data_IF_708912834144
#
_entry.id   IF_708912834144
#
_cell.length_a   1.000
_cell.length_b   1.000
_cell.length_c   1.000
_cell.angle_alpha   90.00
_cell.angle_beta   90.00
_cell.angle_gamma   90.00
#
_symmetry.space_group_name_H-M   'P 1'
#
loop_
_entity.id
_entity.type
_entity.pdbx_description
1 polymer ?
#
# COMPACT_ATOMS: atom_id res chain seq x y z
N UNK A 1 -46.39 42.29 -75.02
CA UNK A 1 -45.85 41.84 -76.42
C UNK A 1 -44.63 40.78 -76.56
N UNK A 2 -45.28 39.65 -76.80
CA UNK A 2 -44.07 38.71 -77.96
C UNK A 2 -43.50 39.83 -79.40
N UNK A 3 -42.51 38.98 -80.02
CA UNK A 3 -42.72 37.94 -80.57
C UNK A 3 -41.50 36.88 -80.19
N UNK A 4 -41.23 35.62 -80.74
CA UNK A 4 -40.79 34.74 -81.13
C UNK A 4 -39.47 34.87 -82.60
N UNK A 5 -38.21 34.18 -82.32
CA UNK A 5 -38.18 33.02 -83.51
C UNK A 5 -37.33 31.88 -83.15
N UNK A 6 -37.59 30.82 -84.00
CA UNK A 6 -36.84 29.52 -84.11
C UNK A 6 -36.11 29.40 -84.83
N UNK A 7 -35.03 29.25 -85.08
CA UNK A 7 -34.65 27.80 -86.33
C UNK A 7 -32.83 27.34 -85.79
N UNK A 8 -32.97 25.93 -85.90
CA UNK A 8 -32.95 24.88 -86.50
C UNK A 8 -31.75 24.53 -87.01
N UNK A 9 -31.37 23.20 -86.78
CA UNK A 9 -30.68 22.29 -87.60
C UNK A 9 -29.52 21.41 -86.62
N UNK A 10 -29.82 20.15 -87.06
CA UNK A 10 -29.38 18.88 -86.05
C UNK A 10 -28.02 18.27 -86.92
N UNK A 11 -27.57 17.48 -86.23
CA UNK A 11 -26.62 16.07 -86.51
C UNK A 11 -25.21 16.34 -86.86
N UNK A 12 -24.33 16.01 -86.17
CA UNK A 12 -24.00 14.41 -85.53
C UNK A 12 -22.11 14.20 -86.35
N UNK A 13 -21.05 14.07 -85.80
CA UNK A 13 -20.92 12.75 -85.20
C UNK A 13 -19.05 12.70 -84.67
N UNK A 14 -18.35 12.20 -83.75
CA UNK A 14 -17.42 11.63 -83.63
C UNK A 14 -16.85 12.40 -82.87
N UNK A 15 -15.95 11.78 -81.76
CA UNK A 15 -15.00 12.10 -80.79
C UNK A 15 -14.16 12.34 -80.47
N UNK A 16 -13.83 12.75 -79.03
CA UNK A 16 -12.68 12.27 -78.26
C UNK A 16 -12.73 12.24 -76.81
N UNK A 17 -12.68 11.10 -76.06
CA UNK A 17 -13.14 10.47 -74.66
C UNK A 17 -12.50 11.28 -73.37
N UNK A 18 -13.19 11.81 -72.84
CA UNK A 18 -12.96 12.47 -71.29
C UNK A 18 -12.29 11.23 -70.51
N UNK A 19 -10.92 11.60 -70.29
CA UNK A 19 -10.04 10.75 -69.01
C UNK A 19 -10.62 11.19 -67.94
N UNK A 20 -11.18 10.44 -67.17
CA UNK A 20 -11.10 10.01 -65.22
C UNK A 20 -9.73 9.87 -64.81
N UNK A 21 -9.90 10.96 -63.60
CA UNK A 21 -8.95 11.07 -63.32
C UNK A 21 -9.48 10.35 -61.74
N UNK A 22 -8.55 9.31 -61.40
CA UNK A 22 -8.65 8.48 -60.25
C UNK A 22 -8.01 9.68 -59.43
N UNK A 23 -8.83 10.21 -58.33
CA UNK A 23 -8.23 10.41 -57.08
C UNK A 23 -7.25 9.61 -56.01
N UNK A 24 -5.86 9.88 -56.26
CA UNK A 24 -4.97 8.95 -55.52
C UNK A 24 -5.07 9.59 -54.11
N UNK A 25 -5.29 8.69 -53.10
CA UNK A 25 -5.74 8.94 -51.73
C UNK A 25 -4.45 7.94 -50.77
N UNK A 26 -3.36 8.77 -50.81
CA UNK A 26 -2.08 8.01 -50.52
C UNK A 26 -2.39 8.72 -49.00
N UNK A 27 -1.77 7.84 -48.01
CA UNK A 27 -1.98 8.37 -46.65
C UNK A 27 -0.73 9.22 -46.60
N UNK A 28 -0.49 10.53 -45.89
CA UNK A 28 0.45 11.58 -45.80
C UNK A 28 1.18 10.82 -44.92
N UNK A 29 2.49 10.06 -45.45
CA UNK A 29 3.34 9.50 -44.92
C UNK A 29 3.94 9.89 -43.60
N UNK A 30 3.89 11.27 -43.17
CA UNK A 30 4.67 12.28 -42.04
C UNK A 30 3.42 11.62 -41.26
N UNK A 31 2.35 11.18 -41.35
CA UNK A 31 1.29 11.16 -40.07
C UNK A 31 1.72 10.03 -39.58
N UNK A 32 2.06 8.95 -40.22
CA UNK A 32 2.57 7.37 -39.96
C UNK A 32 3.80 7.73 -39.20
N UNK A 33 4.68 8.06 -39.55
CA UNK A 33 5.74 8.46 -39.06
C UNK A 33 5.38 9.06 -37.52
N UNK A 34 5.15 10.12 -37.12
CA UNK A 34 4.59 10.51 -36.21
C UNK A 34 3.93 9.46 -35.05
N UNK A 35 3.32 9.24 -35.76
CA UNK A 35 2.66 8.27 -34.70
C UNK A 35 3.18 6.73 -34.33
N UNK A 36 4.58 6.14 -35.51
CA UNK A 36 5.01 5.28 -34.95
C UNK A 36 6.40 5.55 -34.08
N UNK A 37 6.77 7.10 -34.19
CA UNK A 37 7.77 7.40 -33.33
C UNK A 37 7.12 7.82 -31.72
N UNK A 38 5.91 8.29 -31.65
CA UNK A 38 5.13 8.44 -30.70
C UNK A 38 5.00 7.22 -29.65
N UNK A 39 4.49 6.00 -30.70
CA UNK A 39 4.52 4.69 -30.05
C UNK A 39 5.43 4.41 -29.43
N UNK A 40 7.12 4.36 -30.42
CA UNK A 40 8.13 3.69 -30.19
C UNK A 40 8.67 4.77 -28.54
N UNK A 41 8.56 5.91 -28.59
CA UNK A 41 8.66 6.47 -27.38
C UNK A 41 8.17 6.36 -26.47
N UNK A 42 7.03 5.76 -26.03
CA UNK A 42 5.73 5.40 -25.05
C UNK A 42 6.23 4.12 -25.00
N UNK A 43 6.58 3.08 -25.98
CA UNK A 43 7.00 1.37 -25.59
C UNK A 43 8.28 1.79 -24.73
N UNK A 44 9.11 2.63 -25.21
CA UNK A 44 10.64 2.69 -24.67
C UNK A 44 10.79 3.19 -22.90
N UNK A 45 9.99 4.50 -22.57
CA UNK A 45 9.38 5.36 -21.45
C UNK A 45 8.67 3.56 -20.89
N UNK A 46 7.80 3.06 -21.07
CA UNK A 46 6.89 1.88 -20.04
C UNK A 46 8.32 1.11 -19.91
N UNK A 47 8.69 0.22 -20.89
CA UNK A 47 9.52 -0.87 -20.87
C UNK A 47 10.70 -0.36 -19.65
N UNK A 48 11.43 0.70 -19.76
CA UNK A 48 12.56 1.46 -18.83
C UNK A 48 11.62 1.90 -17.34
N UNK A 49 10.81 2.28 -17.64
CA UNK A 49 10.06 2.21 -16.08
C UNK A 49 10.04 0.93 -15.14
N UNK A 50 9.55 0.07 -16.27
CA UNK A 50 9.18 -1.43 -15.62
C UNK A 50 10.51 -2.01 -15.44
N UNK A 51 11.41 -1.98 -16.28
CA UNK A 51 13.19 -2.33 -16.27
C UNK A 51 13.32 -2.16 -14.83
N UNK A 52 13.40 -0.51 -15.00
CA UNK A 52 13.72 0.56 -13.19
C UNK A 52 12.96 -0.16 -11.91
N UNK A 53 11.61 -0.58 -12.49
CA UNK A 53 11.14 -1.20 -11.32
C UNK A 53 11.27 -2.07 -10.93
N UNK A 54 11.75 -3.28 -12.00
CA UNK A 54 12.37 -4.34 -11.69
C UNK A 54 13.88 -4.79 -10.64
N UNK A 55 14.81 -3.51 -11.04
CA UNK A 55 16.22 -2.88 -10.86
C UNK A 55 15.99 -2.92 -8.97
N UNK A 56 14.68 -1.88 -8.76
CA UNK A 56 14.66 -1.71 -7.75
C UNK A 56 13.83 -2.43 -6.71
N UNK A 57 13.48 -3.49 -7.62
CA UNK A 57 12.76 -4.56 -7.11
C UNK A 57 11.10 -4.95 -6.66
N UNK A 58 10.41 -3.71 -6.95
CA UNK A 58 9.61 -2.81 -7.20
C UNK A 58 8.62 -4.24 -7.98
N UNK A 59 9.16 -4.57 -9.40
CA UNK A 59 8.39 -5.43 -10.10
C UNK A 59 9.92 -7.10 -9.88
N UNK A 60 9.40 -7.90 -10.17
CA UNK A 60 10.42 -8.53 -10.31
C UNK A 60 11.47 -9.14 -11.10
N UNK A 61 12.34 -9.48 -11.72
CA UNK A 61 13.40 -9.48 -13.16
C UNK A 61 12.29 -10.78 -13.93
N UNK A 62 12.20 -10.51 -15.30
CA UNK A 62 11.86 -11.86 -15.91
C UNK A 62 12.11 -12.98 -15.38
N UNK A 63 11.98 -14.03 -14.83
CA UNK A 63 12.58 -15.44 -15.27
C UNK A 63 12.50 -16.23 -15.96
N UNK A 64 13.17 -15.87 -16.88
CA UNK A 64 13.81 -16.68 -18.01
C UNK A 64 13.80 -18.41 -17.52
N UNK A 65 13.14 -18.98 -17.29
CA UNK A 65 13.72 -20.49 -17.14
C UNK A 65 14.31 -20.50 -16.32
N UNK A 66 14.03 -20.98 -14.79
CA UNK A 66 14.87 -21.56 -14.05
C UNK A 66 13.68 -22.73 -13.28
N UNK A 67 14.06 -23.97 -13.40
CA UNK A 67 13.19 -25.11 -12.66
C UNK A 67 12.90 -24.69 -11.38
N UNK A 68 12.01 -24.66 -10.28
CA UNK A 68 12.43 -25.16 -8.71
C UNK A 68 12.05 -25.94 -8.79
N UNK A 69 13.44 -26.62 -7.89
CA UNK A 69 13.26 -27.78 -7.29
C UNK A 69 12.40 -27.78 -6.09
N UNK A 70 11.22 -28.02 -5.49
CA UNK A 70 10.31 -27.49 -4.43
C UNK A 70 10.75 -28.99 -2.99
N UNK A 71 11.04 -28.33 -2.37
CA UNK A 71 11.03 -28.83 -1.03
C UNK A 71 9.86 -28.57 -0.26
N UNK A 72 8.85 -28.70 -0.18
CA UNK A 72 7.82 -27.89 0.75
C UNK A 72 7.95 -28.90 2.28
N UNK A 73 8.87 -28.23 3.11
CA UNK A 73 8.30 -28.22 4.56
C UNK A 73 6.88 -28.01 4.84
N UNK A 74 5.88 -28.55 5.69
CA UNK A 74 4.90 -28.50 5.79
C UNK A 74 4.90 -27.69 7.04
N UNK A 75 4.59 -26.84 7.78
CA UNK A 75 3.86 -26.17 8.81
C UNK A 75 2.46 -26.56 9.57
N UNK A 76 2.67 -26.79 10.61
CA UNK A 76 1.94 -27.77 11.69
C UNK A 76 0.00 -27.28 11.60
N UNK A 77 -0.67 -28.19 11.29
CA UNK A 77 -2.34 -27.42 11.16
C UNK A 77 -2.13 -26.68 12.87
N UNK A 78 -2.77 -26.15 13.24
CA UNK A 78 -3.26 -26.32 14.60
C UNK A 78 -4.79 -26.41 14.49
N UNK A 79 -5.16 -27.53 15.64
CA UNK A 79 -6.50 -28.23 15.67
C UNK A 79 -7.72 -27.25 15.64
N UNK A 80 -8.87 -27.59 14.89
CA UNK A 80 -9.86 -27.45 15.59
C UNK A 80 -10.32 -28.36 16.51
N UNK A 81 -11.04 -28.07 17.79
CA UNK A 81 -11.39 -28.47 18.33
C UNK A 81 -12.72 -28.76 18.25
N UNK A 82 -13.67 -29.89 18.05
CA UNK A 82 -15.02 -30.21 17.99
C UNK A 82 -15.65 -30.07 19.47
N UNK A 83 -16.92 -29.32 19.50
CA UNK A 83 -17.85 -29.51 20.15
C UNK A 83 -19.44 -29.41 20.07
N UNK A 84 -20.13 -30.35 19.31
CA UNK A 84 -21.70 -30.59 19.20
C UNK A 84 -22.18 -30.27 20.84
N UNK A 85 -23.39 -29.54 20.73
CA UNK A 85 -24.27 -29.70 21.39
C UNK A 85 -25.83 -29.22 20.63
N UNK A 86 -26.52 -30.12 20.49
CA UNK A 86 -27.91 -29.45 20.00
C UNK A 86 -28.81 -29.36 21.34
N UNK A 87 -29.55 -28.66 21.36
CA UNK A 87 -31.02 -28.16 21.83
C UNK A 87 -32.12 -27.23 21.44
N UNK A 88 -32.65 -27.55 20.86
CA UNK A 88 -34.18 -26.21 20.63
C UNK A 88 -34.58 -25.59 21.56
N UNK A 89 -34.73 -23.81 20.42
CA UNK A 89 -36.15 -24.02 20.74
C UNK A 89 -37.11 -22.97 21.90
N UNK A 90 -37.01 -21.63 21.42
CA UNK A 90 -37.93 -21.01 21.77
C UNK A 90 -38.17 -19.70 20.90
N UNK A 91 -39.59 -19.18 20.27
CA UNK A 91 -39.79 -17.70 20.20
C UNK A 91 -40.21 -16.91 20.74
N UNK A 92 -39.66 -15.42 20.28
CA UNK A 92 -40.24 -14.34 20.67
C UNK A 92 -39.97 -13.17 19.57
N UNK A 93 -41.13 -12.80 19.25
CA UNK A 93 -41.60 -11.62 18.08
C UNK A 93 -41.00 -10.88 19.15
N UNK A 94 -40.56 -9.88 18.67
CA UNK A 94 -40.80 -8.22 18.80
C UNK A 94 -40.43 -7.25 17.68
N UNK A 95 -41.62 -6.53 17.17
CA UNK A 95 -41.65 -5.68 15.92
C UNK A 95 -41.18 -4.09 16.03
N UNK A 96 -40.98 -3.45 15.05
CA UNK A 96 -40.47 -2.25 14.83
C UNK A 96 -39.38 -1.61 15.46
N UNK A 97 -38.42 -0.71 14.20
CA UNK A 97 -38.88 -0.04 13.03
C UNK A 97 -37.96 0.72 12.31
N UNK A 98 -38.26 0.59 11.26
CA UNK A 98 -36.60 1.17 10.04
C UNK A 98 -37.29 2.49 10.34
N UNK A 99 -36.58 3.32 9.74
CA UNK A 99 -36.66 5.01 9.25
C UNK A 99 -35.45 4.97 8.47
N UNK A 100 -36.27 5.37 7.25
CA UNK A 100 -35.75 6.35 6.62
C UNK A 100 -34.27 6.76 6.11
N UNK A 101 -33.53 6.71 4.50
CA UNK A 101 -32.73 6.87 3.99
C UNK A 101 -33.06 8.13 3.36
N UNK A 102 -32.05 9.19 4.14
CA UNK A 102 -31.71 10.22 2.95
C UNK A 102 -30.84 10.74 3.65
N UNK A 103 -29.37 12.14 3.17
CA UNK A 103 -28.32 12.72 3.31
C UNK A 103 -27.09 11.67 2.72
N UNK A 104 -26.79 11.14 2.07
CA UNK A 104 -25.54 11.13 1.38
C UNK A 104 -25.60 11.08 -0.46
N UNK A 105 -25.96 12.05 -0.61
CA UNK A 105 -26.30 12.63 -2.26
C UNK A 105 -25.41 13.67 -3.23
N UNK A 106 -24.72 14.46 -1.63
CA UNK A 106 -23.77 15.83 -2.28
C UNK A 106 -22.47 15.33 -2.43
N UNK A 107 -21.64 16.20 -2.56
CA UNK A 107 -20.08 15.88 -2.97
C UNK A 107 -19.63 14.52 -3.85
N UNK A 108 -20.33 14.22 -5.02
CA UNK A 108 -20.04 13.63 -6.19
C UNK A 108 -20.38 14.23 -7.70
N UNK A 109 -20.72 15.55 -7.81
CA UNK A 109 -21.29 16.27 -8.55
C UNK A 109 -19.87 17.24 -9.54
N UNK A 110 -19.31 17.29 -8.52
CA UNK A 110 -17.75 18.36 -9.28
C UNK A 110 -16.80 17.46 -9.57
N UNK A 111 -16.90 17.18 -10.57
CA UNK A 111 -15.62 17.04 -11.25
C UNK A 111 -15.86 15.42 -12.59
N UNK A 112 -16.77 16.39 -13.90
CA UNK A 112 -17.18 15.36 -14.66
C UNK A 112 -18.15 16.35 -16.03
N UNK A 113 -17.38 17.00 -16.21
CA UNK A 113 -17.40 17.58 -18.00
C UNK A 113 -15.91 17.93 -18.51
N UNK A 114 -15.89 18.07 -19.84
CA UNK A 114 -14.39 18.39 -20.84
C UNK A 114 -13.56 17.42 -20.73
N UNK A 115 -13.35 16.45 -21.16
CA UNK A 115 -12.53 16.15 -22.63
C UNK A 115 -13.24 15.26 -23.45
N UNK A 116 -14.04 15.16 -24.42
CA UNK A 116 -14.55 14.35 -24.80
C UNK A 116 -13.15 14.30 -26.38
N UNK A 117 -12.45 12.44 -26.40
CA UNK A 117 -11.75 11.96 -27.08
C UNK A 117 -12.45 11.21 -27.89
N UNK A 118 -12.31 11.23 -29.31
CA UNK A 118 -12.64 10.33 -30.23
C UNK A 118 -12.69 8.94 -30.08
N UNK A 119 -13.63 8.35 -30.28
CA UNK A 119 -14.08 7.19 -30.95
C UNK A 119 -13.41 6.56 -31.92
N UNK A 120 -12.12 5.86 -31.99
CA UNK A 120 -11.83 5.50 -32.86
C UNK A 120 -11.76 3.60 -32.60
N UNK A 121 -12.70 3.09 -33.96
CA UNK A 121 -12.67 1.54 -33.98
C UNK A 121 -11.32 0.62 -33.75
N UNK A 122 -11.29 -0.17 -32.70
CA UNK A 122 -10.38 -0.74 -33.11
C UNK A 122 -11.28 -2.09 -33.63
N UNK A 123 -10.81 -2.67 -35.05
CA UNK A 123 -11.10 -3.59 -35.89
C UNK A 123 -10.35 -4.54 -35.87
N UNK A 124 -10.35 -5.17 -35.27
CA UNK A 124 -10.10 -6.74 -35.07
C UNK A 124 -9.89 -7.35 -36.26
N UNK A 125 -8.91 -7.66 -36.94
CA UNK A 125 -8.43 -8.58 -38.25
C UNK A 125 -7.34 -8.73 -38.13
N UNK A 126 -7.07 -9.98 -37.92
CA UNK A 126 -5.45 -11.26 -38.24
C UNK A 126 -5.98 -11.92 -38.82
N UNK A 127 -6.66 -11.83 -40.13
CA UNK A 127 -6.44 -12.92 -41.32
C UNK A 127 -6.27 -12.54 -42.35
N UNK A 128 -5.48 -12.45 -43.02
CA UNK A 128 -5.19 -12.91 -45.09
C UNK A 128 -5.35 -14.04 -45.22
N UNK A 129 -5.84 -14.99 -45.86
CA UNK A 129 -5.44 -15.66 -46.45
C UNK A 129 -5.58 -15.47 -47.90
N UNK A 130 -4.53 -15.00 -48.76
CA UNK A 130 -4.48 -15.55 -50.09
C UNK A 130 -4.23 -16.81 -51.15
N UNK A 131 -5.15 -16.73 -51.76
CA UNK A 131 -5.34 -17.96 -53.11
C UNK A 131 -4.09 -18.15 -53.72
N UNK A 132 -3.47 -19.58 -54.07
CA UNK A 132 -3.06 -19.76 -55.46
C UNK A 132 -1.45 -20.35 -55.26
N UNK A 133 -1.71 -21.73 -55.21
CA UNK A 133 -0.60 -22.63 -54.51
C UNK A 133 0.62 -22.64 -55.50
N UNK A 134 1.79 -21.76 -54.72
CA UNK A 134 3.18 -22.05 -54.76
C UNK A 134 3.76 -22.00 -53.78
N UNK A 135 4.55 -23.11 -53.66
CA UNK A 135 5.85 -23.06 -51.99
C UNK A 135 7.09 -22.50 -53.06
N UNK A 136 7.50 -21.38 -51.68
CA UNK A 136 8.94 -20.73 -51.92
C UNK A 136 9.25 -21.19 -50.20
N UNK A 137 10.40 -21.58 -50.18
CA UNK A 137 11.40 -21.66 -49.25
C UNK A 137 11.44 -20.30 -48.27
N UNK A 138 11.28 -20.77 -46.96
CA UNK A 138 12.46 -20.20 -46.30
C UNK A 138 13.24 -19.28 -46.34
N UNK A 139 13.55 -17.99 -46.68
CA UNK A 139 14.35 -16.98 -46.22
C UNK A 139 14.42 -15.97 -44.74
N UNK A 140 15.00 -16.01 -43.82
CA UNK A 140 14.85 -15.33 -42.94
C UNK A 140 14.83 -13.34 -42.91
N UNK A 141 13.53 -13.36 -42.76
CA UNK A 141 13.95 -11.61 -42.91
C UNK A 141 13.89 -11.44 -41.13
N UNK A 142 15.38 -11.19 -40.54
CA UNK A 142 15.35 -10.52 -39.43
C UNK A 142 15.03 -9.28 -39.15
N UNK A 143 13.94 -8.84 -38.83
CA UNK A 143 12.99 -7.74 -38.48
C UNK A 143 14.56 -7.15 -37.64
N UNK A 144 14.82 -6.23 -37.89
CA UNK A 144 15.75 -5.13 -38.04
C UNK A 144 15.28 -4.67 -36.51
N UNK A 145 15.53 -4.68 -35.49
CA UNK A 145 15.40 -3.80 -34.38
C UNK A 145 15.74 -2.52 -34.82
N UNK A 146 15.04 -1.26 -35.01
CA UNK A 146 15.05 -0.26 -35.54
C UNK A 146 15.61 0.39 -33.96
N UNK A 147 17.01 0.64 -34.15
CA UNK A 147 17.56 1.33 -33.73
C UNK A 147 16.89 2.65 -32.74
N UNK A 148 16.56 2.47 -31.19
CA UNK A 148 15.65 3.70 -30.75
C UNK A 148 16.89 4.90 -30.50
N UNK A 149 16.46 5.50 -31.90
CA UNK A 149 17.79 6.82 -32.00
C UNK A 149 17.61 7.71 -30.73
N UNK A 150 16.71 7.97 -29.86
CA UNK A 150 16.71 8.65 -29.20
C UNK A 150 17.18 8.57 -27.67
N UNK A 151 17.36 7.22 -27.84
CA UNK A 151 17.98 6.48 -26.74
C UNK A 151 19.63 7.20 -26.02
N UNK A 152 20.64 7.73 -27.29
CA UNK A 152 21.24 7.53 -27.39
C UNK A 152 21.96 8.98 -26.85
N UNK A 153 20.53 10.08 -26.75
CA UNK A 153 21.38 11.08 -26.15
C UNK A 153 21.42 11.37 -25.05
N UNK A 154 22.33 11.92 -24.46
CA UNK A 154 23.03 12.02 -22.49
C UNK A 154 21.59 12.26 -21.68
N UNK A 155 21.03 13.53 -22.54
CA UNK A 155 19.59 14.55 -22.07
C UNK A 155 18.72 13.36 -22.09
N UNK A 156 17.98 12.74 -22.76
CA UNK A 156 17.25 11.25 -22.87
C UNK A 156 17.29 10.69 -21.93
N UNK A 157 18.53 10.00 -21.92
CA UNK A 157 19.17 8.64 -20.61
C UNK A 157 19.09 9.48 -19.35
N UNK A 158 19.15 10.44 -19.21
CA UNK A 158 18.95 11.54 -18.11
C UNK A 158 17.57 11.36 -17.52
N UNK A 159 16.46 12.12 -18.51
CA UNK A 159 15.34 11.79 -18.28
C UNK A 159 14.28 10.47 -17.62
N UNK A 160 15.21 9.85 -18.75
CA UNK A 160 14.93 7.87 -18.69
C UNK A 160 15.13 7.71 -16.62
N UNK A 161 16.12 8.12 -16.36
CA UNK A 161 16.35 7.73 -15.01
C UNK A 161 15.89 8.63 -14.00
N UNK A 162 15.39 9.73 -14.39
CA UNK A 162 14.49 10.69 -13.63
C UNK A 162 13.37 10.22 -13.73
N UNK A 163 12.91 9.62 -14.51
CA UNK A 163 10.86 9.29 -14.65
C UNK A 163 11.04 7.43 -13.61
N UNK A 164 12.54 6.86 -13.38
CA UNK A 164 12.60 5.48 -12.50
C UNK A 164 12.44 6.34 -11.12
N UNK A 165 13.45 7.10 -10.95
CA UNK A 165 13.64 6.98 -9.68
C UNK A 165 12.39 8.19 -8.49
N UNK A 166 11.64 8.90 -9.73
CA UNK A 166 10.35 9.16 -8.72
C UNK A 166 9.36 8.14 -8.99
N UNK A 167 9.09 7.21 -9.88
CA UNK A 167 8.42 6.03 -9.69
C UNK A 167 8.59 5.06 -8.78
N UNK A 168 9.80 4.79 -7.97
CA UNK A 168 10.40 4.08 -6.91
C UNK A 168 10.10 4.72 -5.51
N UNK A 169 10.07 6.10 -5.76
CA UNK A 169 10.38 7.24 -4.49
C UNK A 169 8.95 7.16 -4.65
N UNK A 170 7.29 7.08 -5.18
CA UNK A 170 6.36 7.64 -5.28
C UNK A 170 5.77 6.10 -4.04
N UNK A 171 5.93 5.03 -4.14
CA UNK A 171 6.06 4.32 -2.74
C UNK A 171 6.70 4.22 -1.53
N UNK A 172 6.06 4.20 -0.30
CA UNK A 172 7.19 4.03 0.66
C UNK A 172 8.24 2.46 0.91
N UNK A 173 8.99 2.02 1.30
CA UNK A 173 9.94 0.80 1.52
C UNK A 173 9.02 -0.21 1.98
N UNK A 174 7.86 0.68 2.59
CA UNK A 174 7.12 -1.01 3.53
C UNK A 174 5.91 -0.92 2.92
N UNK A 175 5.72 0.07 1.71
CA UNK A 175 4.57 -0.64 0.77
C UNK A 175 5.37 -1.14 -0.42
N UNK A 176 6.12 -0.88 -1.16
CA UNK A 176 7.25 -1.94 -2.12
C UNK A 176 7.44 -3.45 -1.64
N UNK A 177 8.07 -3.07 -0.49
CA UNK A 177 7.80 -4.57 0.03
C UNK A 177 6.31 -5.28 0.07
N UNK A 178 5.39 -4.71 0.42
CA UNK A 178 4.14 -5.29 0.87
C UNK A 178 3.42 -5.71 -1.05
N UNK A 179 4.06 -5.05 -1.88
CA UNK A 179 3.67 -5.25 -3.37
C UNK A 179 4.23 -6.03 -4.09
N UNK A 180 5.35 -5.91 -3.50
CA UNK A 180 6.40 -7.32 -4.34
C UNK A 180 5.97 -8.21 -3.74
N UNK A 181 5.70 -8.99 -2.36
CA UNK A 181 4.60 -10.19 -2.01
C UNK A 181 3.58 -10.14 -2.25
N UNK A 182 2.75 -9.67 -2.14
CA UNK A 182 1.63 -9.73 -3.47
C UNK A 182 1.74 -10.64 -4.48
N UNK A 183 2.71 -9.53 -5.16
CA UNK A 183 3.31 -10.08 -7.04
C UNK A 183 3.70 -11.54 -6.86
N UNK A 184 4.58 -11.95 -5.72
CA UNK A 184 4.84 -12.85 -5.70
C UNK A 184 4.33 -14.23 -5.79
N UNK A 185 3.32 -14.02 -4.93
CA UNK A 185 2.14 -15.15 -4.35
C UNK A 185 1.44 -14.86 -5.61
N UNK A 186 1.11 -13.74 -6.59
CA UNK A 186 0.13 -13.86 -7.43
C UNK A 186 0.91 -14.86 -8.92
N UNK A 187 1.83 -14.22 -9.16
CA UNK A 187 2.70 -15.12 -9.92
C UNK A 187 3.11 -16.62 -9.70
N UNK A 188 2.90 -17.09 -8.65
CA UNK A 188 3.04 -18.49 -7.67
C UNK A 188 1.78 -19.22 -8.15
N UNK A 189 0.65 -18.13 -7.88
CA UNK A 189 -0.75 -18.58 -8.21
C UNK A 189 -1.04 -19.34 -9.85
N UNK A 190 -0.19 -17.84 -10.32
CA UNK A 190 -0.45 -18.16 -12.10
C UNK A 190 0.07 -19.25 -12.35
N UNK A 191 1.46 -19.46 -11.86
CA UNK A 191 2.47 -20.78 -12.70
C UNK A 191 1.58 -22.21 -11.91
N UNK A 192 1.02 -22.56 -10.79
CA UNK A 192 0.48 -23.64 -10.29
C UNK A 192 -0.50 -23.89 -10.95
N UNK A 193 -1.67 -23.02 -11.17
CA UNK A 193 -3.06 -23.08 -11.99
C UNK A 193 -2.84 -22.94 -13.78
N UNK A 194 -1.74 -22.60 -14.06
CA UNK A 194 -1.40 -22.88 -15.32
C UNK A 194 -1.92 -21.44 -16.50
N UNK A 195 -2.13 -20.49 -15.73
CA UNK A 195 -2.01 -18.87 -16.32
C UNK A 195 -1.34 -19.03 -17.11
N UNK A 196 -1.19 -18.11 -18.44
CA UNK A 196 -0.56 -17.73 -19.03
C UNK A 196 -0.04 -16.81 -18.83
N UNK A 197 -0.70 -15.54 -18.56
CA UNK A 197 -0.43 -14.33 -18.58
C UNK A 197 -0.41 -13.82 -17.19
N UNK A 198 0.45 -13.48 -16.38
CA UNK A 198 0.50 -12.40 -14.99
C UNK A 198 0.38 -10.86 -15.16
N UNK A 199 0.30 -10.39 -16.58
CA UNK A 199 0.53 -9.27 -16.99
C UNK A 199 0.63 -8.67 -18.46
N UNK A 200 -0.61 -8.48 -18.87
CA UNK A 200 -2.09 -7.90 -18.46
C UNK A 200 -2.60 -9.64 -17.59
N UNK A 201 -3.08 -9.16 -16.43
CA UNK A 201 -4.32 -10.11 -16.11
C UNK A 201 -5.37 -9.70 -16.33
N UNK A 202 -6.55 -10.86 -16.86
CA UNK A 202 -7.58 -10.41 -17.09
C UNK A 202 -8.52 -10.71 -15.92
N UNK A 203 -9.88 -9.95 -15.93
CA UNK A 203 -11.02 -10.16 -14.71
C UNK A 203 -11.13 -11.64 -13.98
N UNK A 204 -10.99 -12.60 -14.76
CA UNK A 204 -11.30 -13.68 -14.64
C UNK A 204 -10.05 -14.61 -13.44
N UNK A 205 -9.36 -14.38 -14.28
CA UNK A 205 -7.35 -14.51 -13.27
C UNK A 205 -7.71 -13.93 -12.25
N UNK A 206 -8.14 -12.19 -11.97
CA UNK A 206 -8.03 -11.85 -11.14
C UNK A 206 -9.03 -12.28 -9.72
N UNK A 207 -10.66 -12.82 -10.19
CA UNK A 207 -11.39 -13.55 -9.52
C UNK A 207 -11.11 -14.39 -8.92
N UNK A 208 -10.66 -15.14 -9.80
CA UNK A 208 -10.29 -16.78 -9.30
C UNK A 208 -8.46 -16.75 -8.40
N UNK A 209 -8.07 -15.66 -8.32
CA UNK A 209 -7.08 -15.48 -7.00
C UNK A 209 -7.87 -15.25 -5.93
N UNK A 210 -8.53 -13.67 -5.99
CA UNK A 210 -9.20 -13.56 -4.92
C UNK A 210 -10.13 -14.58 -4.08
N UNK A 211 -10.51 -15.63 -4.64
CA UNK A 211 -11.38 -16.99 -4.34
C UNK A 211 -9.70 -17.79 -3.81
N UNK A 212 -8.88 -18.05 -4.44
CA UNK A 212 -7.70 -18.42 -4.16
C UNK A 212 -7.29 -18.32 -2.41
N UNK A 213 -6.66 -16.57 -2.58
CA UNK A 213 -6.51 -16.03 -0.94
C UNK A 213 -7.58 -16.03 -0.33
N UNK A 214 -8.85 -16.14 -0.28
CA UNK A 214 -10.20 -16.40 0.77
C UNK A 214 -10.07 -17.77 1.24
N UNK A 215 -9.69 -18.50 0.25
CA UNK A 215 -9.23 -19.99 1.00
C UNK A 215 -8.53 -20.65 1.15
N UNK A 216 -7.27 -19.90 1.43
CA UNK A 216 -5.77 -19.34 2.01
C UNK A 216 -6.12 -18.96 3.10
N UNK A 217 -7.58 -18.41 3.45
CA UNK A 217 -7.14 -18.21 5.16
C UNK A 217 -7.01 -16.51 4.86
N UNK A 218 -6.63 -15.97 4.29
CA UNK A 218 -5.82 -15.00 4.07
C UNK A 218 -7.09 -13.58 4.68
N UNK A 219 -6.92 -12.44 5.56
CA UNK A 219 -7.97 -11.65 5.59
C UNK A 219 -8.39 -10.71 4.46
N UNK A 220 -9.80 -10.34 4.67
CA UNK A 220 -10.21 -9.45 3.58
C UNK A 220 -9.33 -7.96 3.33
N UNK A 221 -8.67 -7.52 4.78
CA UNK A 221 -7.99 -6.25 4.26
C UNK A 221 -6.60 -6.83 4.32
N UNK A 222 -6.42 -8.03 4.04
CA UNK A 222 -4.37 -8.16 2.91
C UNK A 222 -5.00 -8.24 1.61
N UNK A 223 -6.34 -9.08 1.27
CA UNK A 223 -6.71 -9.42 -0.05
C UNK A 223 -6.67 -8.09 -0.93
N UNK A 224 -7.50 -7.15 -0.16
CA UNK A 224 -7.72 -5.59 -0.74
C UNK A 224 -6.46 -4.95 -1.33
N UNK A 225 -5.38 -5.33 -0.07
CA UNK A 225 -3.77 -4.57 -0.41
C UNK A 225 -3.40 -5.33 -0.94
N UNK A 226 -3.44 -6.34 -1.56
CA UNK A 226 -2.94 -7.22 -2.45
C UNK A 226 -3.37 -7.14 -3.86
N UNK A 227 -4.98 -6.91 -4.05
CA UNK A 227 -5.07 -6.81 -5.22
C UNK A 227 -4.96 -5.12 -5.46
N UNK A 228 -4.74 -4.26 -4.34
CA UNK A 228 -4.58 -2.62 -4.82
C UNK A 228 -2.77 -2.59 -5.15
N UNK A 229 -2.19 -3.99 -4.61
CA UNK A 229 -0.88 -3.96 -5.38
C UNK A 229 -0.83 -4.08 -6.88
N UNK A 230 -1.90 -5.50 -7.15
CA UNK A 230 -1.87 -6.13 -8.45
C UNK A 230 -2.29 -4.51 -9.54
N UNK A 231 -3.69 -4.08 -9.17
CA UNK A 231 -3.98 -2.72 -9.84
C UNK A 231 -2.64 -1.81 -9.85
N UNK A 232 -2.15 -1.92 -8.80
CA UNK A 232 -0.98 -0.37 -9.04
C UNK A 232 -0.02 -1.10 -9.80
N UNK A 233 0.46 -2.54 -10.13
CA UNK A 233 1.38 -2.69 -10.92
C UNK A 233 0.79 -2.57 -12.56
N UNK A 234 -0.60 -2.54 -13.07
CA UNK A 234 -0.90 -2.64 -14.37
C UNK A 234 -1.35 -1.58 -14.47
N UNK A 235 -1.67 -0.51 -13.92
CA UNK A 235 -1.05 0.71 -14.13
C UNK A 235 0.04 1.00 -14.45
N UNK A 236 1.23 0.82 -13.86
CA UNK A 236 2.44 1.32 -14.01
C UNK A 236 2.72 0.97 -15.11
N UNK A 237 2.43 -0.05 -15.26
CA UNK A 237 2.55 -0.92 -16.80
C UNK A 237 1.49 -0.43 -18.24
N UNK A 238 0.98 0.98 -17.59
CA UNK A 238 -0.03 1.36 -18.57
C UNK A 238 -1.33 0.36 -19.24
N UNK A 239 -2.17 -0.57 -18.41
CA UNK A 239 -2.85 -1.78 -18.64
C UNK A 239 -3.46 -1.17 -18.14
N UNK A 240 -5.20 -1.81 -18.06
CA UNK A 240 -6.35 -1.54 -17.56
C UNK A 240 -6.28 -2.18 -16.21
N UNK A 241 -6.60 -1.78 -15.26
CA UNK A 241 -6.64 -2.44 -13.75
C UNK A 241 -8.32 -3.55 -13.59
N UNK A 242 -7.77 -4.43 -13.88
CA UNK A 242 -8.90 -5.44 -13.86
C UNK A 242 -9.67 -5.58 -12.45
N UNK A 243 -9.05 -5.14 -11.23
CA UNK A 243 -9.18 -5.49 -9.73
C UNK A 243 -10.38 -4.28 -10.03
N UNK A 244 -10.45 -3.46 -10.41
CA UNK A 244 -11.76 -2.41 -10.52
C UNK A 244 -13.02 -3.39 -10.89
N UNK A 245 -12.77 -3.89 -11.73
CA UNK A 245 -14.05 -4.94 -12.46
C UNK A 245 -15.32 -4.32 -11.13
N UNK A 246 -16.45 -4.96 -11.38
CA UNK A 246 -17.70 -5.10 -10.79
C UNK A 246 -17.65 -6.42 -9.64
N UNK A 247 -17.20 -7.25 -10.39
CA UNK A 247 -17.36 -8.79 -9.64
C UNK A 247 -16.47 -8.32 -8.92
N UNK A 248 -14.97 -8.07 -8.98
CA UNK A 248 -14.20 -8.08 -8.21
C UNK A 248 -14.48 -7.54 -6.88
N UNK A 249 -15.19 -6.27 -7.03
CA UNK A 249 -15.68 -4.99 -5.98
C UNK A 249 -16.65 -5.98 -5.29
N UNK A 250 -17.38 -6.76 -5.43
CA UNK A 250 -18.50 -7.53 -5.23
C UNK A 250 -18.01 -9.02 -4.18
N UNK A 251 -16.94 -9.24 -5.07
CA UNK A 251 -16.37 -10.47 -4.14
C UNK A 251 -15.64 -9.86 -2.92
N UNK A 252 -14.83 -8.72 -3.24
CA UNK A 252 -14.34 -8.10 -2.05
C UNK A 252 -15.09 -8.04 -0.72
N UNK A 253 -16.68 -7.58 -0.88
CA UNK A 253 -17.77 -7.44 -0.33
C UNK A 253 -17.70 -8.36 -0.03
N UNK A 254 -18.17 -9.60 -0.62
CA UNK A 254 -18.54 -10.90 0.36
C UNK A 254 -17.33 -11.66 0.83
N UNK A 255 -16.50 -11.19 0.48
CA UNK A 255 -15.16 -11.93 1.58
C UNK A 255 -15.29 -10.74 3.17
N UNK A 256 -15.45 -9.90 3.33
CA UNK A 256 -15.81 -9.03 4.48
C UNK A 256 -17.42 -9.46 5.24
N UNK A 257 -17.99 -10.29 4.45
CA UNK A 257 -19.57 -10.56 5.14
C UNK A 257 -19.12 -11.85 5.41
N UNK A 258 -18.46 -12.44 4.74
CA UNK A 258 -18.21 -14.19 4.80
C UNK A 258 -17.35 -14.37 6.09
N UNK A 259 -15.98 -13.59 6.30
CA UNK A 259 -15.27 -13.24 7.21
C UNK A 259 -15.09 -12.31 7.99
N UNK A 260 -15.62 -12.13 9.46
CA UNK A 260 -15.30 -11.24 10.28
C UNK A 260 -13.93 -10.82 10.95
N UNK A 261 -13.21 -9.92 10.20
CA UNK A 261 -12.36 -9.76 10.74
C UNK A 261 -12.15 -8.41 11.63
N UNK A 262 -11.86 -8.41 12.68
CA UNK A 262 -11.69 -7.16 13.91
C UNK A 262 -10.13 -7.10 14.73
N UNK A 263 -9.77 -6.19 15.54
CA UNK A 263 -8.53 -5.93 15.88
C UNK A 263 -9.05 -6.43 17.07
N UNK A 264 -8.07 -7.62 17.62
CA UNK A 264 -8.31 -8.30 18.81
C UNK A 264 -7.52 -7.48 19.92
N UNK A 265 -6.32 -6.81 19.48
CA UNK A 265 -5.73 -6.28 20.44
C UNK A 265 -6.74 -5.29 21.72
N UNK A 266 -6.10 -5.85 23.17
CA UNK A 266 -6.44 -4.85 23.90
C UNK A 266 -5.57 -3.09 24.35
N UNK A 267 -6.82 -2.80 25.01
CA UNK A 267 -5.54 -1.41 25.38
C UNK A 267 -4.82 -1.71 26.42
N UNK A 268 -3.64 -1.75 26.67
CA UNK A 268 -3.22 -1.28 28.02
C UNK A 268 -3.60 0.25 28.62
N UNK A 269 -4.55 -0.55 29.55
CA UNK A 269 -4.73 0.72 30.26
C UNK A 269 -4.09 1.41 31.50
N UNK A 270 -4.13 2.34 31.54
CA UNK A 270 -3.22 3.08 32.96
C UNK A 270 -2.93 1.91 34.17
N UNK A 271 -3.94 1.07 34.42
CA UNK A 271 -3.65 -0.10 35.71
C UNK A 271 -2.72 -1.14 34.67
N UNK A 272 -3.04 -1.66 34.11
CA UNK A 272 -2.02 -2.63 33.19
C UNK A 272 -0.78 -2.23 33.13
N UNK A 273 -0.44 -0.59 32.52
CA UNK A 273 0.70 0.05 32.57
C UNK A 273 1.40 -0.09 33.66
N UNK A 274 0.91 0.43 34.99
CA UNK A 274 1.39 0.07 36.48
C UNK A 274 2.18 -1.24 36.64
N UNK A 275 0.88 -2.18 36.90
CA UNK A 275 1.17 -3.49 36.49
C UNK A 275 2.09 -3.83 36.12
N UNK A 276 2.31 -3.80 34.27
CA UNK A 276 3.71 -4.24 33.88
C UNK A 276 4.92 -3.42 34.13
N UNK A 277 5.27 -2.65 33.78
CA UNK A 277 6.29 -1.65 34.95
C UNK A 277 6.86 -2.41 36.16
N UNK A 278 6.03 -2.02 37.16
CA UNK A 278 5.81 -2.77 38.58
C UNK A 278 6.79 -4.69 38.26
N UNK A 279 6.31 -5.21 37.22
CA UNK A 279 6.61 -6.49 36.90
C UNK A 279 8.02 -6.56 36.28
N UNK A 280 8.43 -5.31 35.27
CA UNK A 280 9.54 -5.17 34.56
C UNK A 280 11.09 -5.90 35.47
N UNK A 281 11.39 -5.47 36.86
CA UNK A 281 12.65 -6.09 37.62
C UNK A 281 12.11 -7.89 37.64
N UNK A 282 11.43 -8.33 37.68
CA UNK A 282 10.94 -9.64 37.69
C UNK A 282 11.35 -10.32 36.66
N UNK A 283 11.27 -9.77 35.32
CA UNK A 283 11.43 -10.31 33.79
C UNK A 283 12.97 -10.06 33.05
N UNK A 284 13.94 -9.15 33.35
CA UNK A 284 14.75 -8.33 32.96
C UNK A 284 16.13 -9.41 33.76
N UNK A 285 17.44 -9.09 32.97
CA UNK A 285 18.09 -10.06 33.60
C UNK A 285 19.19 -8.66 34.70
N UNK A 286 18.63 -7.73 34.10
CA UNK A 286 19.81 -6.13 34.86
C UNK A 286 18.95 -4.88 34.97
N UNK A 287 19.59 -4.03 35.80
CA UNK A 287 19.37 -2.48 36.28
C UNK A 287 18.73 -1.98 35.19
N UNK A 288 20.07 -1.93 34.13
CA UNK A 288 19.71 -1.56 32.74
C UNK A 288 18.61 -1.65 31.95
N UNK A 289 18.15 -2.93 31.86
CA UNK A 289 17.40 -3.59 31.45
C UNK A 289 16.07 -2.92 31.94
N UNK A 290 15.90 -2.88 33.30
CA UNK A 290 15.01 -2.30 34.02
C UNK A 290 14.63 -0.91 33.44
N UNK A 291 15.56 0.24 33.79
CA UNK A 291 15.49 1.73 33.24
C UNK A 291 15.02 1.67 32.27
N UNK A 292 15.50 0.89 31.52
CA UNK A 292 15.34 1.19 29.47
C UNK A 292 14.17 0.34 29.59
N UNK A 293 13.50 -0.75 29.61
CA UNK A 293 12.11 -1.03 29.33
C UNK A 293 11.00 -0.13 29.94
N UNK A 294 11.31 0.09 31.09
CA UNK A 294 10.51 0.95 32.07
C UNK A 294 10.23 2.60 30.90
N UNK A 295 11.33 2.97 30.59
CA UNK A 295 10.78 4.04 30.07
C UNK A 295 10.47 4.21 28.44
N UNK A 296 10.91 2.70 27.87
CA UNK A 296 10.37 2.57 26.54
C UNK A 296 8.33 2.50 26.69
N UNK A 297 8.14 1.59 27.92
CA UNK A 297 6.75 1.61 27.85
C UNK A 297 5.81 2.74 28.74
N UNK A 298 6.44 3.81 29.10
CA UNK A 298 6.15 5.19 29.60
C UNK A 298 6.25 5.91 28.62
N UNK A 299 7.23 6.13 27.88
CA UNK A 299 7.17 6.60 26.34
C UNK A 299 5.88 6.11 25.36
N UNK A 300 5.71 4.95 25.15
CA UNK A 300 5.25 4.95 24.45
C UNK A 300 3.77 4.66 24.59
N UNK A 301 3.12 4.91 25.46
CA UNK A 301 1.93 5.27 26.14
C UNK A 301 1.64 6.88 26.02
N UNK A 302 2.75 7.57 26.68
CA UNK A 302 2.68 9.03 27.12
C UNK A 302 2.72 9.76 25.30
N UNK A 303 3.79 9.17 24.56
CA UNK A 303 3.50 9.68 23.54
C UNK A 303 2.47 9.73 22.65
N UNK A 304 1.63 8.69 22.45
CA UNK A 304 0.76 7.60 21.79
C UNK A 304 1.62 7.03 20.89
N UNK A 305 3.13 6.67 21.31
CA UNK A 305 3.55 6.19 19.82
C UNK A 305 3.53 5.09 19.39
N UNK A 306 3.50 5.17 17.87
CA UNK A 306 4.01 3.58 17.15
C UNK A 306 5.03 3.01 17.76
N UNK A 307 5.04 1.85 17.79
CA UNK A 307 6.08 1.48 18.61
C UNK A 307 7.54 1.11 17.58
N UNK A 308 7.32 1.40 16.14
CA UNK A 308 8.24 1.60 15.37
C UNK A 308 8.58 2.78 15.47
N UNK A 309 8.33 4.15 15.80
CA UNK A 309 8.95 5.37 16.25
C UNK A 309 9.96 5.13 16.92
N UNK A 310 9.60 4.29 18.13
CA UNK A 310 10.67 3.83 19.07
C UNK A 310 11.93 2.84 18.92
N UNK A 311 11.37 2.01 18.20
CA UNK A 311 12.30 0.49 18.46
C UNK A 311 12.85 -0.17 16.74
N UNK A 312 13.85 -0.44 16.60
CA UNK A 312 14.45 -0.68 15.59
C UNK A 312 13.65 -1.73 14.57
N UNK A 313 13.39 -2.45 13.68
CA UNK A 313 13.73 -4.06 13.05
C UNK A 313 15.02 -4.09 11.89
N UNK A 314 15.50 -5.05 11.70
CA UNK A 314 16.61 -5.35 10.99
C UNK A 314 16.79 -4.53 9.58
N UNK A 315 15.72 -4.66 9.40
CA UNK A 315 15.52 -3.37 7.85
C UNK A 315 15.15 -2.20 8.07
N UNK A 316 15.15 -1.60 9.40
CA UNK A 316 14.49 -0.37 9.96
C UNK A 316 15.17 0.10 10.58
N UNK A 317 16.26 0.87 10.33
CA UNK A 317 17.41 1.14 12.21
C UNK A 317 17.39 2.79 11.86
N UNK A 318 17.24 3.87 10.92
CA UNK A 318 17.51 5.23 10.21
C UNK A 318 15.92 5.90 10.95
N UNK A 319 14.84 5.58 11.44
CA UNK A 319 13.59 6.29 10.92
C UNK A 319 13.05 5.75 12.31
N UNK A 320 13.67 5.74 13.92
CA UNK A 320 13.45 6.05 15.46
C UNK A 320 13.84 7.12 15.98
N UNK A 321 13.57 7.26 16.87
CA UNK A 321 13.25 8.47 17.52
C UNK A 321 15.08 8.37 18.07
N UNK A 322 15.71 9.53 17.51
CA UNK A 322 17.18 9.77 17.68
C UNK A 322 17.38 10.34 18.87
N UNK A 323 18.69 10.61 20.05
CA UNK A 323 19.24 11.38 20.89
C UNK A 323 19.18 12.62 20.43
N UNK A 324 19.40 12.67 19.45
CA UNK A 324 19.09 14.60 19.13
C UNK A 324 18.13 15.05 19.08
N UNK A 325 16.73 14.45 19.14
CA UNK A 325 15.30 14.52 18.96
C UNK A 325 14.75 15.17 20.28
N UNK A 326 15.20 14.85 21.76
CA UNK A 326 14.83 14.88 22.59
C UNK A 326 15.72 16.19 23.07
N UNK A 327 14.94 17.37 23.37
CA UNK A 327 15.66 18.35 24.39
C UNK A 327 14.56 18.33 25.80
N UNK A 328 15.82 18.85 26.77
CA UNK A 328 15.30 19.56 28.11
C UNK A 328 15.26 20.51 28.40
N UNK A 329 13.88 20.80 29.49
CA UNK A 329 13.94 22.42 29.49
C UNK A 329 14.13 21.93 31.38
N UNK A 330 14.74 23.47 31.51
CA UNK A 330 15.00 23.37 32.96
C UNK A 330 14.27 24.52 33.62
N UNK A 331 13.59 24.65 35.08
CA UNK A 331 13.17 25.14 36.29
C UNK A 331 13.98 25.16 37.08
N UNK A 332 14.05 26.36 37.86
CA UNK A 332 14.47 25.75 39.42
C UNK A 332 15.83 25.13 39.58
N UNK A 333 16.90 24.84 38.25
CA UNK A 333 18.02 24.08 38.00
C UNK A 333 17.42 22.80 38.35
N UNK A 334 16.18 22.35 38.20
CA UNK A 334 15.85 20.79 37.82
C UNK A 334 15.52 20.86 36.31
N UNK A 335 15.46 19.55 35.98
CA UNK A 335 14.72 18.95 34.30
C UNK A 335 13.42 18.97 34.50
N UNK A 336 12.55 19.90 34.12
CA UNK A 336 11.00 20.56 34.24
C UNK A 336 9.98 19.49 32.94
N UNK A 337 11.07 19.26 32.13
CA UNK A 337 10.44 19.05 30.48
C UNK A 337 11.20 18.52 29.41
N UNK A 338 10.84 17.51 29.27
CA UNK A 338 11.49 16.76 28.10
C UNK A 338 10.20 16.85 27.02
N UNK A 339 11.17 17.96 26.00
CA UNK A 339 10.40 18.09 24.63
C UNK A 339 11.09 16.86 23.43
N UNK A 340 10.27 15.87 22.37
CA UNK A 340 10.62 14.98 21.56
C UNK A 340 9.64 15.56 20.69
N UNK A 341 10.79 15.53 19.50
CA UNK A 341 10.24 15.86 17.91
C UNK A 341 10.70 14.92 17.25
N UNK A 342 9.15 14.64 16.65
CA UNK A 342 8.46 13.51 15.37
C UNK A 342 9.35 14.40 14.37
N UNK A 343 10.25 13.98 13.81
CA UNK A 343 10.60 14.47 12.80
C UNK A 343 9.82 14.35 11.32
N UNK A 344 9.35 12.42 10.97
CA UNK A 344 8.91 12.03 10.21
C UNK A 344 8.59 10.64 11.03
N UNK A 345 7.08 10.38 10.33
CA UNK A 345 5.85 9.66 11.00
C UNK A 345 5.19 9.17 9.70
N UNK A 346 4.36 8.26 9.86
CA UNK A 346 3.73 7.56 8.87
C UNK A 346 2.58 8.59 9.28
N UNK A 347 2.38 8.78 7.20
CA UNK A 347 1.52 9.97 6.76
C UNK A 347 2.05 11.29 6.96
N UNK A 348 3.44 11.51 7.14
CA UNK A 348 4.30 12.38 7.10
C UNK A 348 5.63 12.46 7.07
N UNK A 349 5.73 11.90 5.62
CA UNK A 349 6.96 12.32 5.01
C UNK A 349 7.79 13.53 4.62
N UNK A 350 6.88 14.71 4.21
CA UNK A 350 6.85 16.02 3.96
C UNK A 350 6.80 16.72 4.37
N UNK A 351 6.20 16.64 5.68
CA UNK A 351 4.99 17.79 6.16
C UNK A 351 6.19 18.45 7.33
N UNK A 352 5.71 19.39 8.28
CA UNK A 352 6.16 19.80 9.80
C UNK A 352 6.67 18.68 10.35
N UNK A 353 7.69 18.76 11.35
CA UNK A 353 7.75 18.18 12.89
C UNK A 353 6.66 18.29 13.61
N UNK A 354 6.32 17.35 14.38
CA UNK A 354 5.02 17.11 15.34
C UNK A 354 6.36 17.07 17.19
N UNK A 355 5.51 17.75 18.04
CA UNK A 355 6.12 17.79 19.22
C UNK A 355 5.37 17.36 19.97
N UNK A 356 5.91 16.43 20.80
CA UNK A 356 5.38 16.08 22.56
C UNK A 356 5.98 16.27 23.31
N UNK A 357 5.90 16.99 24.92
CA UNK A 357 6.33 17.70 25.58
C UNK A 357 5.87 16.73 27.12
N UNK A 358 6.74 15.75 27.58
CA UNK A 358 7.15 14.94 28.63
C UNK A 358 6.88 15.92 29.99
N UNK A 359 6.20 16.02 31.52
CA UNK A 359 6.22 17.11 32.03
C UNK A 359 5.91 15.50 33.68
N UNK A 360 7.05 16.52 34.82
CA UNK A 360 6.63 15.33 35.79
C UNK A 360 4.72 15.50 35.95
N UNK A 361 4.67 14.45 36.50
CA UNK A 361 3.18 13.91 36.96
C UNK A 361 3.05 13.18 38.17
N UNK A 362 1.23 13.51 38.25
CA UNK A 362 1.17 13.21 39.70
C UNK A 362 0.89 11.34 39.92
N UNK A 363 2.10 10.87 39.03
CA UNK A 363 2.41 9.42 39.17
C UNK A 363 3.42 8.34 39.87
N UNK A 364 3.13 7.53 40.12
CA UNK A 364 4.48 6.78 40.73
C UNK A 364 5.81 7.08 39.88
N UNK A 365 5.52 7.15 38.53
CA UNK A 365 6.66 7.44 37.59
C UNK A 365 6.39 7.83 36.21
N UNK A 366 6.38 8.93 36.12
CA UNK A 366 6.40 9.85 35.03
C UNK A 366 7.01 9.23 33.59
N UNK A 367 6.83 9.75 32.88
CA UNK A 367 7.58 9.34 31.20
C UNK A 367 8.80 10.24 31.46
N UNK A 368 8.76 11.35 32.32
CA UNK A 368 10.46 12.37 31.96
C UNK A 368 10.58 11.43 33.29
N UNK A 369 10.39 11.07 34.42
CA UNK A 369 11.14 10.46 35.49
C UNK A 369 11.79 9.67 34.63
N UNK A 370 10.92 8.22 34.16
CA UNK A 370 11.76 7.24 33.46
C UNK A 370 13.26 7.68 32.27
N UNK A 371 12.38 8.77 31.40
CA UNK A 371 13.06 8.71 30.59
C UNK A 371 15.23 9.34 31.48
N UNK A 372 14.62 10.69 32.58
CA UNK A 372 15.61 10.70 32.94
C UNK A 372 16.47 9.81 33.62
N UNK A 373 15.70 8.43 34.04
CA UNK A 373 16.67 8.08 35.25
C UNK A 373 17.37 6.68 33.76
N UNK A 374 16.44 6.31 33.07
CA UNK A 374 17.18 6.31 32.12
C UNK A 374 18.56 6.40 31.58
N UNK A 375 18.51 7.47 31.06
CA UNK A 375 19.76 8.83 30.45
C UNK A 375 21.05 8.41 31.60
N UNK A 376 20.46 8.49 32.71
CA UNK A 376 21.36 8.34 33.81
C UNK A 376 22.59 6.95 33.26
N UNK A 377 21.70 6.11 32.82
CA UNK A 377 22.52 5.12 32.85
C UNK A 377 23.16 4.27 31.31
N UNK A 378 22.31 5.30 30.49
CA UNK A 378 22.38 5.06 28.90
C UNK A 378 23.83 5.53 28.77
N UNK A 379 24.70 4.42 27.92
CA UNK A 379 26.06 5.22 26.85
C UNK A 379 25.67 6.80 26.40
N UNK A 380 26.77 7.73 26.17
CA UNK A 380 26.63 8.86 25.43
C UNK A 380 26.37 8.73 23.86
N UNK A 381 26.29 7.55 23.50
CA UNK A 381 26.72 7.32 22.12
C UNK A 381 25.72 8.12 21.45
N UNK A 382 25.76 8.75 20.59
CA UNK A 382 24.54 9.47 19.21
C UNK A 382 23.94 8.03 18.99
N UNK A 383 22.64 8.42 17.76
CA UNK A 383 22.15 7.28 17.48
C UNK A 383 20.66 7.42 17.57
N UNK A 384 20.17 6.41 17.89
CA UNK A 384 18.67 5.98 18.49
C UNK A 384 18.71 6.36 19.71
N UNK A 385 17.57 6.85 20.33
CA UNK A 385 17.17 7.25 21.88
C UNK A 385 17.09 5.89 22.40
N UNK A 386 16.56 5.03 22.29
CA UNK A 386 16.55 3.71 23.14
C UNK A 386 17.39 2.29 22.46
N UNK A 387 18.74 2.50 23.35
CA UNK A 387 19.83 1.28 23.32
C UNK A 387 19.68 0.70 24.04
N UNK A 388 20.04 -0.84 24.08
CA UNK A 388 21.03 -2.03 24.75
C UNK A 388 22.24 -1.60 25.65
N UNK A 389 21.99 -2.52 26.60
CA UNK A 389 23.49 -1.98 27.65
C UNK A 389 24.55 -2.50 26.38
N UNK A 390 24.46 -2.84 25.63
CA UNK A 390 25.89 -3.13 24.70
C UNK A 390 25.99 -2.20 23.58
N UNK A 391 25.08 -0.34 23.74
CA UNK A 391 24.82 -0.02 22.73
C UNK A 391 24.21 0.20 21.53
N UNK A 392 23.12 -1.12 21.45
CA UNK A 392 22.78 -1.29 19.78
C UNK A 392 21.67 -0.70 20.25
N UNK A 393 21.01 -0.50 18.91
CA UNK A 393 19.49 0.20 18.85
C UNK A 393 18.74 -1.56 19.29
N UNK A 394 17.91 -0.63 20.09
CA UNK A 394 16.70 -1.93 20.78
C UNK A 394 15.51 -2.56 19.71
N UNK A 395 15.61 -3.82 19.53
CA UNK A 395 15.19 -4.37 18.58
C UNK A 395 13.63 -4.88 18.86
N UNK A 396 12.49 -5.09 17.95
CA UNK A 396 11.35 -4.82 18.08
C UNK A 396 11.14 -6.52 18.72
N UNK A 397 11.86 -7.84 18.20
CA UNK A 397 11.74 -8.81 18.67
C UNK A 397 12.42 -8.92 20.45
N UNK A 398 13.20 -8.44 20.51
CA UNK A 398 13.88 -8.05 21.86
C UNK A 398 12.65 -7.18 22.70
N UNK A 399 11.75 -6.21 22.50
CA UNK A 399 10.97 -5.62 22.66
C UNK A 399 9.37 -6.56 23.25
N UNK A 400 9.19 -7.21 21.93
CA UNK A 400 7.51 -7.91 22.29
C UNK A 400 7.92 -9.58 22.81
N UNK A 401 9.52 -10.10 22.73
CA UNK A 401 9.82 -10.70 24.03
C UNK A 401 9.87 -10.33 25.56
N UNK A 402 10.27 -9.07 26.31
CA UNK A 402 9.98 -8.07 27.14
C UNK A 402 8.80 -8.10 27.75
N UNK A 403 7.77 -7.61 26.64
CA UNK A 403 6.42 -7.08 26.32
C UNK A 403 5.88 -8.32 27.25
N UNK A 404 6.01 -9.45 26.66
CA UNK A 404 5.21 -11.07 26.74
C UNK A 404 5.54 -11.43 28.33
N UNK A 405 6.91 -11.26 28.34
CA UNK A 405 6.79 -11.68 29.96
C UNK A 405 6.47 -11.16 30.88
N UNK A 406 5.93 -9.46 30.85
CA UNK A 406 5.49 -8.79 31.62
C UNK A 406 4.11 -9.04 31.28
N UNK A 407 3.34 -9.19 30.62
CA UNK A 407 1.82 -9.14 30.24
C UNK A 407 1.45 -10.77 31.34
N UNK A 408 2.58 -11.90 30.56
CA UNK A 408 2.14 -13.05 31.67
C UNK A 408 2.61 -13.18 32.97
N UNK A 409 3.47 -12.46 33.73
CA UNK A 409 3.46 -12.13 35.14
C UNK A 409 2.41 -11.31 35.62
N UNK A 410 1.97 -10.79 35.22
CA UNK A 410 0.76 -9.75 35.51
C UNK A 410 -0.56 -10.76 35.06
N UNK A 411 -0.48 -12.04 34.63
CA UNK A 411 -1.56 -12.94 34.31
C UNK A 411 -2.94 -12.63 33.37
N UNK A 412 -1.71 -11.60 32.30
CA UNK A 412 -2.50 -11.48 30.94
C UNK A 412 -2.42 -11.87 29.81
N UNK A 413 -2.99 -12.35 29.30
CA UNK A 413 -3.11 -12.65 27.85
C UNK A 413 -2.67 -11.89 27.04
N UNK A 414 -1.08 -12.31 27.00
CA UNK A 414 0.11 -11.64 25.86
C UNK A 414 -0.30 -11.60 23.95
N UNK A 415 -1.01 -12.84 23.46
CA UNK A 415 -1.96 -12.87 22.53
C UNK A 415 -2.68 -11.73 22.26
N UNK A 416 -3.34 -10.95 23.19
CA UNK A 416 -4.12 -9.99 23.23
C UNK A 416 -3.44 -8.47 23.40
N UNK A 417 -2.15 -8.30 23.73
CA UNK A 417 -1.27 -7.57 23.18
C UNK A 417 0.12 -7.45 22.66
N UNK A 418 0.44 -6.32 22.02
CA UNK A 418 1.22 -5.92 21.51
C UNK A 418 1.78 -4.61 21.17
N UNK A 419 2.98 -4.03 20.71
CA UNK A 419 3.14 -2.37 20.88
C UNK A 419 2.12 -1.28 20.48
N UNK A 420 1.21 -1.70 19.27
CA UNK A 420 0.24 -0.75 19.13
C UNK A 420 -0.94 -0.63 20.58
N UNK A 421 -0.84 -1.83 21.37
CA UNK A 421 -1.76 -1.73 22.07
C UNK A 421 -1.32 -0.38 23.52
N UNK A 422 -0.07 0.11 23.35
CA UNK A 422 -0.33 1.42 24.16
C UNK A 422 -0.31 2.60 23.81
N UNK A 423 -0.90 2.60 22.40
CA UNK A 423 -1.26 3.51 21.85
C UNK A 423 -2.79 3.67 21.40
N UNK A 424 -3.27 2.30 21.45
CA UNK A 424 -5.12 2.30 21.87
C UNK A 424 -5.43 2.79 23.18
N UNK A 425 -4.34 2.17 24.32
CA UNK A 425 -4.72 2.32 25.80
C UNK A 425 -4.25 3.82 26.33
N UNK A 426 -3.81 4.52 25.26
CA UNK A 426 -3.31 6.42 25.64
C UNK A 426 -4.61 7.17 24.66
N UNK A 427 -4.99 6.55 23.84
CA UNK A 427 -6.15 7.27 23.23
C UNK A 427 -7.63 7.00 23.80
N UNK A 428 -7.26 5.60 24.35
CA UNK A 428 -8.79 5.22 25.41
C UNK A 428 -8.76 6.24 26.25
N UNK A 429 -7.79 6.46 27.57
CA UNK A 429 -7.09 7.20 28.73
C UNK A 429 -7.37 8.74 28.73
N UNK A 430 -6.80 9.07 27.56
CA UNK A 430 -7.72 10.82 27.36
C UNK A 430 -8.94 10.44 27.07
N UNK A 431 -9.83 10.09 26.00
CA UNK A 431 -10.84 10.24 25.86
C UNK A 431 -11.53 9.91 27.65
N UNK A 432 -11.57 9.17 28.50
CA UNK A 432 -11.97 8.60 29.87
C UNK A 432 -11.53 10.01 30.30
N UNK A 433 -10.64 10.74 30.17
CA UNK A 433 -9.67 11.92 31.03
C UNK A 433 -10.84 13.36 30.01
N UNK A 434 -12.05 12.77 29.57
CA UNK A 434 -12.66 13.96 28.60
C UNK A 434 -12.01 14.76 27.75
N UNK A 435 -10.51 14.70 27.37
CA UNK A 435 -9.93 15.17 26.34
C UNK A 435 -11.00 15.39 25.47
N UNK A 436 -11.05 16.26 24.15
CA UNK A 436 -11.55 16.47 22.70
C UNK A 436 -10.81 15.59 22.13
N UNK A 437 -11.41 15.27 20.95
CA UNK A 437 -11.13 14.96 19.83
C UNK A 437 -10.27 15.18 19.10
N UNK A 438 -10.12 16.83 19.01
CA UNK A 438 -9.23 17.51 18.77
C UNK A 438 -7.87 17.29 19.59
N UNK A 439 -7.41 17.50 20.69
CA UNK A 439 -6.73 17.15 21.73
C UNK A 439 -5.89 15.51 21.05
N UNK A 440 -7.11 14.63 21.21
CA UNK A 440 -6.29 13.17 20.85
C UNK A 440 -5.80 13.15 19.98
N UNK A 441 -6.14 13.73 19.07
CA UNK A 441 -5.90 13.85 17.22
C UNK A 441 -4.53 14.05 17.46
N UNK A 442 -4.73 15.70 17.74
CA UNK A 442 -3.55 16.52 18.09
C UNK A 442 -1.91 15.28 18.65
N UNK A 443 -2.04 14.84 20.03
CA UNK A 443 -1.46 14.14 21.00
C UNK A 443 -0.92 12.77 20.03
N UNK A 444 -1.93 12.28 19.14
CA UNK A 444 -1.55 10.42 18.33
C UNK A 444 -0.91 11.23 17.16
N UNK A 445 -1.12 12.60 16.83
CA UNK A 445 -0.73 12.58 15.10
C UNK A 445 -1.37 11.91 14.08
N UNK A 446 -3.05 12.02 14.44
CA UNK A 446 -3.81 11.36 13.05
C UNK A 446 -4.22 12.65 12.67
N UNK A 447 -4.30 12.65 11.63
CA UNK A 447 -4.49 13.47 9.97
C UNK A 447 -6.58 12.91 10.13
N UNK A 448 -6.71 12.56 10.53
CA UNK A 448 -7.98 11.92 10.18
C UNK A 448 -9.21 11.32 11.46
N UNK A 449 -9.78 10.91 11.04
CA UNK A 449 -10.75 10.55 12.27
C UNK A 449 -10.64 8.59 12.89
N UNK A 450 -9.24 8.38 12.20
CA UNK A 450 -8.71 7.09 12.75
C UNK A 450 -8.47 6.87 13.61
N UNK A 451 -7.90 7.91 14.66
CA UNK A 451 -8.37 7.92 15.92
C UNK A 451 -9.08 7.30 16.68
N UNK A 452 -10.62 7.49 16.47
CA UNK A 452 -11.92 6.60 16.82
C UNK A 452 -12.10 5.16 17.12
N UNK A 453 -10.97 4.90 16.47
CA UNK A 453 -10.97 3.17 16.52
C UNK A 453 -10.46 2.77 17.13
N UNK A 454 -9.47 3.65 17.97
CA UNK A 454 -8.35 3.65 18.96
C UNK A 454 -8.59 3.46 20.68
N UNK A 455 -9.76 4.60 20.65
CA UNK A 455 -10.60 4.94 21.46
C UNK A 455 -11.78 3.64 21.97
N UNK A 456 -11.08 2.82 23.06
CA UNK A 456 -12.30 1.01 23.56
C UNK A 456 -12.00 1.49 24.67
N UNK A 457 -13.35 1.98 25.45
CA UNK A 457 -13.59 1.89 26.92
C UNK A 457 -13.46 0.69 27.32
N UNK A 458 -13.12 0.85 28.56
CA UNK A 458 -13.05 -1.01 29.43
C UNK A 458 -14.70 -0.23 29.55
N UNK A 459 -15.70 -1.67 29.49
CA UNK A 459 -17.09 -1.39 29.67
C UNK A 459 -17.18 -1.94 31.11
#
# INVERSE_FOLDING_TARGET
>A
MGPKKQNRQKQSSSQPTKRRRLMDTTPNHQSTVEATMVQTISAAVTDNVLGQLRKAGILPQDQANEEPRVHLTSMPAQGTSTSNHEAAGHLVEMSTSAPTANESSEIVSAYNESIQLPALLFANNNQCIQPDGHRISQVGTKCSKIPNMHTRQPETRKLLENIADLTVAALAPSTQATYNRAWKIFTSFCTTYGVANSLPANVSTIALFVSFLFTQSFSPRTISTYLSALGYLHKISAQSDPTQAFLIQKMIAGTYRLRNTFDIRLPITHSILNQIIDSVPQVTADEYDHKLYIAIFLFAFSAFARIGELICTPSQNAEVIQLSDVSFTNQDGLVAKATVCFRKFKHNSAGPPKYITFSHGNCKISALDAILTYLRVRSNKPGPFFLSKSGFPVLRVCFDKILNKCLNSCGLDSNRYKGHSFRIGAATYAAEKGLSDAQIRSMGRWSSNAFQKYIRPTS
#
